data_IF_776861166527
#
_entry.id   IF_776861166527
#
_cell.length_a   1.000
_cell.length_b   1.000
_cell.length_c   1.000
_cell.angle_alpha   90.00
_cell.angle_beta   90.00
_cell.angle_gamma   90.00
#
_symmetry.space_group_name_H-M   'P 1'
#
loop_
_entity.id
_entity.type
_entity.pdbx_description
1 polymer ?
#
# COMPACT_ATOMS: atom_id res chain seq x y z
N UNK A 1 -11.89 8.38 5.36
CA UNK A 1 -10.49 8.18 5.06
C UNK A 1 -10.88 8.21 3.58
N UNK A 2 -10.26 9.31 2.34
CA UNK A 2 -11.32 9.22 1.02
C UNK A 2 -9.69 9.37 0.47
N UNK A 3 -9.71 8.26 -0.64
CA UNK A 3 -8.44 8.57 -1.00
C UNK A 3 -9.14 8.76 -3.20
N UNK A 4 -9.69 8.26 -3.29
CA UNK A 4 -10.80 7.91 -4.44
C UNK A 4 -10.41 9.65 -5.42
N UNK A 5 -10.31 10.95 -4.73
CA UNK A 5 -10.38 12.42 -5.07
C UNK A 5 -8.94 12.54 -5.68
N UNK A 6 -8.19 11.93 -4.36
CA UNK A 6 -6.63 12.42 -4.88
C UNK A 6 -5.67 11.63 -5.41
N UNK A 7 -6.48 9.93 -5.33
CA UNK A 7 -5.44 8.83 -6.00
C UNK A 7 -5.88 8.74 -7.42
N UNK A 8 -5.10 8.94 -8.65
CA UNK A 8 -5.32 9.21 -9.98
C UNK A 8 -5.04 7.84 -10.87
N UNK A 9 -3.95 7.07 -10.11
CA UNK A 9 -3.78 5.62 -10.16
C UNK A 9 -3.70 4.47 -9.37
N UNK A 10 -4.44 3.50 -10.00
CA UNK A 10 -4.36 2.33 -8.82
C UNK A 10 -3.91 1.05 -9.94
N UNK A 11 -2.81 0.37 -9.27
CA UNK A 11 -2.07 -0.48 -10.18
C UNK A 11 -2.30 -1.81 -9.34
N UNK A 12 -2.70 -2.67 -10.40
CA UNK A 12 -2.90 -4.26 -9.69
C UNK A 12 -1.90 -5.04 -10.54
N UNK A 13 -2.10 -6.43 -9.90
CA UNK A 13 -1.09 -7.19 -10.62
C UNK A 13 -1.50 -7.46 -12.21
N UNK A 14 -2.57 -7.01 -12.56
CA UNK A 14 -2.58 -7.37 -13.89
C UNK A 14 -2.66 -5.96 -14.29
N UNK A 15 -2.10 -5.02 -14.34
CA UNK A 15 -1.34 -3.76 -14.88
C UNK A 15 0.18 -4.12 -14.63
N UNK A 16 0.72 -4.55 -14.18
CA UNK A 16 2.31 -4.97 -14.18
C UNK A 16 2.82 -3.36 -13.49
N UNK A 17 2.33 -3.57 -12.74
CA UNK A 17 2.50 -2.02 -11.42
C UNK A 17 3.75 -1.98 -11.35
N UNK A 18 4.10 -2.68 -11.01
CA UNK A 18 5.76 -3.47 -10.08
C UNK A 18 6.96 -2.69 -11.63
N UNK A 19 6.55 -2.78 -13.13
CA UNK A 19 7.35 -2.26 -14.00
C UNK A 19 7.12 -0.67 -14.78
N UNK A 20 6.12 -0.13 -14.11
CA UNK A 20 5.19 1.41 -14.15
C UNK A 20 6.49 2.18 -13.46
N UNK A 21 6.31 3.19 -14.25
CA UNK A 21 6.92 4.43 -13.16
C UNK A 21 5.68 5.42 -12.76
N UNK A 22 5.74 5.73 -11.98
CA UNK A 22 5.36 6.84 -10.80
C UNK A 22 5.33 7.85 -10.99
N UNK A 23 6.00 8.59 -11.32
CA UNK A 23 6.54 9.69 -11.04
C UNK A 23 5.45 10.75 -11.32
N UNK A 24 5.57 11.86 -10.21
CA UNK A 24 4.53 12.64 -10.33
C UNK A 24 3.00 12.20 -10.44
N UNK A 25 2.93 10.99 -9.83
CA UNK A 25 1.28 10.54 -9.90
C UNK A 25 1.09 10.10 -7.97
N UNK A 26 -0.16 10.16 -7.55
CA UNK A 26 -0.47 9.58 -6.59
C UNK A 26 -1.33 8.49 -6.55
N UNK A 27 -0.59 7.50 -6.20
CA UNK A 27 -0.71 5.81 -6.76
C UNK A 27 -1.44 5.13 -5.12
N UNK A 28 -2.60 4.86 -5.31
CA UNK A 28 -3.57 3.96 -4.63
C UNK A 28 -2.70 2.29 -4.82
N UNK A 29 -2.12 1.46 -3.66
CA UNK A 29 -1.97 0.56 -4.35
C UNK A 29 -2.39 -0.50 -3.28
N UNK A 30 -3.16 -1.74 -3.41
CA UNK A 30 -3.51 -2.63 -2.49
C UNK A 30 -2.77 -3.74 -3.54
N UNK A 31 -1.36 -4.44 -2.74
CA UNK A 31 -1.38 -5.23 -3.53
C UNK A 31 -1.34 -6.70 -3.61
N UNK A 32 -1.75 -7.65 -3.80
CA UNK A 32 -1.17 -9.55 -3.88
C UNK A 32 -0.79 -10.01 -2.14
N UNK A 33 -1.29 -10.18 -1.71
CA UNK A 33 -0.60 -10.77 -0.25
C UNK A 33 0.40 -11.87 -0.14
N UNK A 34 1.00 -12.02 0.15
CA UNK A 34 1.67 -13.44 -0.18
C UNK A 34 3.60 -13.05 -0.49
N UNK A 35 4.05 -13.99 -1.09
CA UNK A 35 5.67 -13.26 -1.59
C UNK A 35 5.66 -12.58 -2.17
N UNK A 36 4.98 -12.03 -2.98
CA UNK A 36 5.39 -10.49 -3.75
C UNK A 36 4.79 -8.82 -2.83
N UNK A 37 4.68 -9.52 -1.32
CA UNK A 37 4.30 -7.93 -0.63
C UNK A 37 5.59 -7.49 -0.51
N UNK A 38 6.44 -7.64 -0.79
CA UNK A 38 8.04 -7.28 0.05
C UNK A 38 8.51 -6.50 -1.12
N UNK A 39 8.70 -6.96 -2.91
CA UNK A 39 8.31 -6.08 -4.07
C UNK A 39 7.59 -5.05 -3.92
N UNK A 40 6.20 -5.09 -3.62
CA UNK A 40 5.03 -4.29 -3.92
C UNK A 40 5.42 -3.09 -2.85
N UNK A 41 6.03 -3.61 -1.93
CA UNK A 41 6.68 -2.24 -0.71
C UNK A 41 7.69 -1.85 -1.30
N UNK A 42 8.51 -2.43 -1.79
CA UNK A 42 9.72 -1.60 -2.32
C UNK A 42 9.35 -0.59 -2.57
N UNK A 43 8.55 -0.98 -4.15
CA UNK A 43 8.14 -0.27 -4.80
C UNK A 43 7.18 1.11 -5.08
N UNK A 44 6.36 0.89 -3.58
CA UNK A 44 6.11 2.00 -3.11
C UNK A 44 6.80 2.83 -2.38
N UNK A 45 7.77 2.41 -1.61
CA UNK A 45 9.03 3.32 -1.00
C UNK A 45 9.81 4.07 -1.90
N UNK A 46 10.61 3.35 -2.68
CA UNK A 46 11.19 3.65 -3.93
C UNK A 46 10.47 5.07 -4.94
N UNK A 47 9.04 4.40 -5.27
CA UNK A 47 8.38 5.24 -6.28
C UNK A 47 8.08 6.75 -5.68
N UNK A 48 7.89 6.67 -4.43
CA UNK A 48 7.35 8.03 -3.34
C UNK A 48 8.71 8.91 -3.23
N UNK A 49 9.86 8.21 -3.64
CA UNK A 49 10.94 9.35 -3.22
C UNK A 49 11.17 10.21 -4.56
N UNK A 50 10.30 9.94 -5.83
CA UNK A 50 10.23 10.20 -7.08
C UNK A 50 9.68 12.02 -6.80
N UNK A 51 9.82 12.80 -7.42
CA UNK A 51 9.34 13.87 -7.08
C UNK A 51 7.76 14.03 -7.83
N UNK A 52 7.23 14.78 -6.95
CA UNK A 52 5.96 14.90 -7.18
C UNK A 52 5.09 13.42 -6.68
N UNK A 53 5.51 12.44 -6.63
CA UNK A 53 4.62 11.22 -6.01
C UNK A 53 4.45 11.03 -4.46
N UNK A 54 3.18 10.33 -4.76
CA UNK A 54 2.78 10.17 -3.77
C UNK A 54 2.08 8.79 -3.87
N UNK A 55 2.28 7.68 -2.45
CA UNK A 55 1.85 6.19 -2.38
C UNK A 55 0.78 5.68 -1.09
N UNK A 56 0.02 5.67 -1.44
CA UNK A 56 -1.13 5.03 -0.72
C UNK A 56 -1.23 3.74 -0.54
N UNK A 57 -0.64 3.24 0.61
CA UNK A 57 -0.67 1.59 0.12
C UNK A 57 -1.56 0.83 1.36
N UNK A 58 -2.06 0.05 1.29
CA UNK A 58 -3.31 -1.00 1.90
C UNK A 58 -2.39 -2.64 2.00
N UNK A 59 -2.67 -2.65 3.72
CA UNK A 59 -1.72 -3.81 3.59
C UNK A 59 -1.70 -4.49 5.18
N UNK A 60 -1.79 -5.92 5.36
CA UNK A 60 -2.12 -6.43 6.40
C UNK A 60 -0.79 -5.41 7.76
N UNK A 61 -1.44 -5.21 8.41
CA UNK A 61 -0.63 -4.96 9.56
C UNK A 61 0.24 -5.62 10.99
N UNK A 62 1.46 -6.13 9.62
CA UNK A 62 2.28 -7.31 10.41
C UNK A 62 3.53 -6.29 10.36
N UNK A 63 3.75 -6.22 12.10
CA UNK A 63 4.94 -5.15 12.15
C UNK A 63 6.00 -6.11 12.63
N UNK A 64 6.12 -7.44 12.21
CA UNK A 64 7.56 -8.28 12.62
C UNK A 64 8.16 -8.34 11.00
N UNK A 65 7.82 -7.96 10.51
CA UNK A 65 7.65 -8.15 8.45
C UNK A 65 9.43 -7.27 8.29
N UNK A 66 10.65 -7.98 7.58
CA UNK A 66 11.11 -7.34 7.09
C UNK A 66 10.86 -5.99 6.27
N UNK A 67 9.52 -6.36 5.29
CA UNK A 67 9.00 -5.01 4.72
C UNK A 67 8.95 -3.69 5.02
N UNK A 68 8.29 -4.17 6.50
CA UNK A 68 7.76 -3.21 7.43
C UNK A 68 9.21 -2.48 8.12
N UNK A 69 10.17 -3.23 8.89
CA UNK A 69 11.38 -2.45 9.17
C UNK A 69 12.00 -1.84 7.98
N UNK A 70 12.52 -2.18 7.10
CA UNK A 70 12.66 -1.61 6.25
C UNK A 70 12.42 -0.37 5.48
N UNK A 71 11.10 -0.80 4.84
CA UNK A 71 10.29 0.44 3.86
C UNK A 71 9.40 1.43 4.73
N UNK A 72 8.86 0.90 5.95
CA UNK A 72 7.76 1.70 6.35
C UNK A 72 7.85 2.26 7.54
N UNK A 73 8.60 1.27 8.40
CA UNK A 73 9.31 2.35 9.75
C UNK A 73 10.20 3.12 9.90
N UNK A 74 9.76 4.55 10.52
CA UNK A 74 10.13 5.42 10.60
C UNK A 74 10.62 5.92 8.80
N UNK A 75 10.10 5.50 8.10
CA UNK A 75 10.41 6.36 6.48
C UNK A 75 9.28 6.55 6.29
N UNK A 76 7.57 5.86 6.18
CA UNK A 76 6.47 6.56 5.89
C UNK A 76 5.97 7.99 6.55
N UNK A 77 5.23 8.74 5.48
CA UNK A 77 4.84 10.00 6.39
C UNK A 77 4.15 9.45 7.46
N UNK A 78 3.42 8.68 7.11
CA UNK A 78 2.17 8.09 7.91
C UNK A 78 1.59 6.86 7.86
N UNK A 79 1.47 6.28 8.73
CA UNK A 79 0.82 4.93 9.04
C UNK A 79 -0.42 5.17 9.70
N UNK A 80 -1.69 4.85 9.52
CA UNK A 80 -2.85 4.61 9.97
C UNK A 80 -3.37 2.79 10.27
N UNK A 81 -3.49 2.78 11.77
CA UNK A 81 -4.33 0.97 11.67
C UNK A 81 -5.32 1.50 11.44
N UNK A 82 -6.05 0.37 10.90
CA UNK A 82 -7.04 0.36 10.68
C UNK A 82 -7.72 -0.74 12.28
N UNK A 83 -8.70 0.22 13.29
CA UNK A 83 -9.86 -1.02 13.71
C UNK A 83 -10.21 -1.22 13.36
N UNK A 84 -11.10 -2.47 13.75
CA UNK A 84 -11.47 -3.66 12.87
C UNK A 84 -11.05 -4.47 11.91
N UNK A 85 -11.95 -5.37 11.31
CA UNK A 85 -11.07 -6.17 10.34
C UNK A 85 -12.17 -5.40 8.93
N UNK A 86 -11.02 -5.40 7.59
CA UNK A 86 -11.94 -4.88 6.48
C UNK A 86 -12.54 -6.26 5.95
N UNK A 87 -13.76 -5.79 5.38
CA UNK A 87 -14.32 -6.76 4.48
C UNK A 87 -14.15 -6.54 2.41
N UNK A 88 -13.38 -7.36 2.31
CA UNK A 88 -13.38 -7.32 0.18
C UNK A 88 -14.28 -7.27 -0.35
N UNK A 89 -16.06 -6.86 -0.50
CA UNK A 89 -16.93 -6.82 -1.13
C UNK A 89 -18.19 -7.16 -0.55
N UNK A 90 -19.24 -7.35 -0.67
CA UNK A 90 -20.61 -7.26 0.24
C UNK A 90 -20.57 -8.46 0.06
N UNK A 91 -21.26 -8.87 1.82
CA UNK A 91 -21.25 -10.49 2.13
C UNK A 91 -19.91 -10.97 2.40
N UNK A 92 -18.80 -10.30 2.08
CA UNK A 92 -17.66 -11.07 2.94
C UNK A 92 -17.22 -11.23 3.88
N UNK A 93 -16.72 -12.69 4.17
CA UNK A 93 -16.06 -12.77 5.95
C UNK A 93 -15.17 -11.72 6.11
N UNK A 94 -14.83 -11.25 7.41
CA UNK A 94 -13.60 -10.54 7.71
C UNK A 94 -12.17 -11.07 7.58
N UNK A 95 -11.99 -9.94 7.13
CA UNK A 95 -10.50 -10.44 6.88
C UNK A 95 -9.42 -11.28 7.76
N UNK A 96 -9.04 -11.79 7.78
CA UNK A 96 -8.25 -12.83 8.67
C UNK A 96 -7.35 -12.03 9.70
N UNK A 97 -7.21 -11.27 8.86
CA UNK A 97 -5.31 -10.04 9.80
C UNK A 97 -6.15 -8.94 10.08
N UNK A 98 -5.50 -7.97 10.68
CA UNK A 98 -5.43 -6.23 11.02
C UNK A 98 -4.66 -5.58 9.78
N UNK A 99 -5.51 -4.91 9.28
CA UNK A 99 -4.73 -3.85 8.00
C UNK A 99 -4.50 -2.55 8.71
N UNK A 100 -3.59 -2.22 7.74
CA UNK A 100 -2.68 -0.81 7.87
C UNK A 100 -2.80 -0.06 6.76
N UNK A 101 -2.68 1.51 6.86
CA UNK A 101 -3.07 2.05 5.48
C UNK A 101 -1.22 3.40 5.51
N UNK A 102 -0.66 3.16 4.79
CA UNK A 102 0.90 3.67 4.68
C UNK A 102 0.99 4.94 3.88
N UNK A 103 1.03 5.84 4.04
CA UNK A 103 1.37 7.46 2.95
C UNK A 103 2.78 7.11 2.93
N UNK A 104 3.43 6.93 2.04
CA UNK A 104 4.85 7.47 1.47
C UNK A 104 4.83 8.53 0.70
#
# INVERSE_FOLDING_TARGET
>A
MRFGRKCRKFYTVADNGLKQDWRGETVFCNPPYGRAIYDWVFKCWRESRKPGTTVVLLIPARTDTRYFHEFIYRRAREIRFIRGRLRFGDGAAPAPFPSMVVVF
#
